data_IF_364269311091
#
_entry.id   IF_364269311091
#
_cell.length_a   1.000
_cell.length_b   1.000
_cell.length_c   1.000
_cell.angle_alpha   90.00
_cell.angle_beta   90.00
_cell.angle_gamma   90.00
#
_symmetry.space_group_name_H-M   'P 1'
#
loop_
_entity.id
_entity.type
_entity.pdbx_description
1 polymer ?
#
# COMPACT_ATOMS: atom_id res chain seq x y z
N UNK A 1 -71.75 12.81 -24.40
CA UNK A 1 -71.23 14.15 -23.51
C UNK A 1 -70.70 13.02 -22.57
N UNK A 2 -69.56 12.33 -22.24
CA UNK A 2 -68.87 11.92 -21.32
C UNK A 2 -67.80 11.38 -21.67
N UNK A 3 -66.48 12.15 -20.95
CA UNK A 3 -65.05 11.69 -20.85
C UNK A 3 -64.53 10.34 -21.17
N UNK A 4 -63.54 10.60 -21.86
CA UNK A 4 -62.89 9.18 -22.65
C UNK A 4 -61.04 9.96 -21.96
N UNK A 5 -60.69 10.41 -20.67
CA UNK A 5 -59.38 11.06 -20.23
C UNK A 5 -59.05 10.69 -19.23
N UNK A 6 -59.43 9.39 -18.78
CA UNK A 6 -58.60 8.76 -17.39
C UNK A 6 -58.22 7.39 -17.78
N UNK A 7 -58.02 6.90 -19.05
CA UNK A 7 -57.10 5.77 -19.52
C UNK A 7 -55.95 6.01 -20.09
N UNK A 8 -55.45 6.77 -20.72
CA UNK A 8 -54.16 7.75 -21.18
C UNK A 8 -53.57 8.19 -20.07
N UNK A 9 -53.61 8.36 -19.09
CA UNK A 9 -52.60 8.90 -18.18
C UNK A 9 -52.04 7.65 -17.35
N UNK A 10 -52.80 7.21 -16.79
CA UNK A 10 -51.89 5.14 -16.72
C UNK A 10 -51.10 5.06 -17.38
N UNK A 11 -51.29 4.57 -18.64
CA UNK A 11 -50.43 3.25 -19.29
C UNK A 11 -48.95 4.47 -20.26
N UNK A 12 -48.98 5.96 -19.34
CA UNK A 12 -48.09 6.78 -19.52
C UNK A 12 -46.52 6.70 -18.59
N UNK A 13 -47.44 6.47 -17.27
CA UNK A 13 -46.63 6.60 -16.28
C UNK A 13 -46.09 4.97 -15.87
N UNK A 14 -47.21 3.91 -16.39
CA UNK A 14 -46.65 2.36 -16.64
C UNK A 14 -45.34 2.11 -17.68
N UNK A 15 -45.47 2.74 -18.66
CA UNK A 15 -44.20 2.59 -19.52
C UNK A 15 -42.71 3.46 -19.28
N UNK A 16 -43.29 4.69 -17.89
CA UNK A 16 -41.85 5.53 -17.85
C UNK A 16 -41.71 4.93 -16.11
N UNK A 17 -42.39 3.88 -15.57
CA UNK A 17 -41.43 3.24 -14.15
C UNK A 17 -41.18 1.74 -15.02
N UNK A 18 -41.21 1.54 -16.05
CA UNK A 18 -40.41 0.17 -16.71
C UNK A 18 -39.32 0.27 -17.47
N UNK A 19 -39.00 1.56 -18.11
CA UNK A 19 -37.51 2.32 -18.65
C UNK A 19 -36.37 2.45 -17.32
N UNK A 20 -37.03 2.79 -16.24
CA UNK A 20 -35.90 2.72 -15.27
C UNK A 20 -35.43 1.47 -14.66
N UNK A 21 -36.00 0.54 -15.11
CA UNK A 21 -35.30 -0.80 -14.21
C UNK A 21 -34.61 -1.50 -15.04
N UNK A 22 -33.96 -1.29 -16.23
CA UNK A 22 -32.73 -2.15 -17.02
C UNK A 22 -31.76 -2.10 -16.93
N UNK A 23 -31.37 -0.65 -15.90
CA UNK A 23 -29.54 -0.73 -15.72
C UNK A 23 -28.81 -1.38 -14.48
N UNK A 24 -29.48 -2.85 -14.06
CA UNK A 24 -28.54 -3.09 -13.13
C UNK A 24 -27.95 -4.34 -13.90
N UNK A 25 -26.72 -3.91 -15.03
CA UNK A 25 -26.11 -4.66 -15.38
C UNK A 25 -25.27 -5.27 -13.39
N UNK A 26 -24.37 -6.58 -13.81
CA UNK A 26 -23.77 -7.10 -12.91
C UNK A 26 -22.31 -6.16 -12.35
N UNK A 27 -22.46 -5.12 -11.74
CA UNK A 27 -20.92 -4.56 -11.34
C UNK A 27 -20.25 -5.60 -10.63
N UNK A 28 -19.48 -6.47 -11.17
CA UNK A 28 -18.27 -6.98 -10.63
C UNK A 28 -17.78 -6.01 -10.01
N UNK A 29 -17.99 -5.57 -8.81
CA UNK A 29 -17.11 -5.51 -7.94
C UNK A 29 -15.76 -6.38 -8.00
N UNK A 30 -14.98 -6.15 -8.87
CA UNK A 30 -13.64 -6.26 -8.46
C UNK A 30 -13.39 -6.15 -7.13
N UNK A 31 -13.11 -7.46 -6.62
CA UNK A 31 -12.63 -7.17 -5.07
C UNK A 31 -11.32 -6.88 -5.59
N UNK A 32 -10.83 -5.71 -5.14
CA UNK A 32 -9.67 -4.70 -5.03
C UNK A 32 -8.89 -5.35 -3.62
N UNK A 33 -8.00 -6.23 -4.09
CA UNK A 33 -7.26 -7.20 -2.88
C UNK A 33 -7.14 -5.71 -2.17
N UNK A 34 -6.13 -5.68 -0.75
CA UNK A 34 -6.29 -4.73 -0.19
C UNK A 34 -4.65 -4.98 0.43
N UNK A 35 -3.93 -3.92 0.23
CA UNK A 35 -2.31 -4.92 0.48
C UNK A 35 -2.16 -5.12 2.18
N UNK A 36 -1.75 -5.83 2.36
CA UNK A 36 -1.74 -6.35 3.88
C UNK A 36 -0.21 -6.87 4.11
N UNK A 37 0.17 -6.75 5.45
CA UNK A 37 1.44 -6.91 6.23
C UNK A 37 1.27 -8.46 6.74
N UNK A 38 1.62 -9.53 6.64
CA UNK A 38 1.38 -10.98 6.62
C UNK A 38 3.11 -11.15 7.33
N UNK A 39 3.03 -12.13 8.29
CA UNK A 39 4.01 -12.71 9.21
C UNK A 39 5.02 -11.62 9.80
N UNK A 40 4.44 -10.44 10.79
CA UNK A 40 4.73 -9.86 11.31
C UNK A 40 5.94 -10.04 12.49
N UNK A 41 6.93 -9.93 12.57
CA UNK A 41 7.76 -10.88 13.43
C UNK A 41 8.72 -9.31 14.04
N UNK A 42 8.92 -9.25 15.32
CA UNK A 42 9.80 -8.84 15.77
C UNK A 42 11.08 -9.36 16.91
N UNK A 43 12.35 -9.22 16.06
CA UNK A 43 13.22 -9.80 16.52
C UNK A 43 14.26 -9.32 17.02
N UNK A 44 15.25 -9.51 18.00
CA UNK A 44 16.69 -8.66 18.24
C UNK A 44 17.93 -9.48 18.24
N UNK A 45 19.07 -8.68 17.49
CA UNK A 45 20.03 -9.20 16.85
C UNK A 45 21.41 -8.86 18.56
N UNK A 46 22.51 -8.57 17.93
CA UNK A 46 23.24 -8.18 19.13
C UNK A 46 23.35 -6.11 19.12
N UNK A 47 22.71 -6.15 18.29
CA UNK A 47 22.95 -4.43 18.13
C UNK A 47 21.74 -3.98 17.88
N UNK A 48 20.21 -4.08 17.16
CA UNK A 48 19.14 -3.53 16.68
C UNK A 48 18.70 -4.78 17.06
N UNK A 49 16.89 -4.19 17.18
CA UNK A 49 15.80 -4.74 17.05
C UNK A 49 15.32 -4.56 15.49
N UNK A 50 15.00 -5.69 15.08
CA UNK A 50 14.52 -6.26 13.44
C UNK A 50 13.19 -6.33 13.23
N UNK A 51 12.89 -5.61 12.30
CA UNK A 51 11.03 -6.28 11.76
C UNK A 51 11.57 -7.06 10.61
N UNK A 52 10.84 -8.13 10.92
CA UNK A 52 10.30 -9.19 9.71
C UNK A 52 8.60 -9.33 9.31
N UNK A 53 8.92 -9.04 7.80
CA UNK A 53 7.45 -8.72 7.76
C UNK A 53 7.16 -9.04 6.39
N UNK A 54 5.92 -9.71 5.74
CA UNK A 54 5.86 -10.03 4.02
C UNK A 54 4.31 -8.90 3.55
N UNK A 55 4.97 -8.54 2.62
CA UNK A 55 3.44 -7.41 1.92
C UNK A 55 3.16 -8.03 1.06
N UNK A 56 1.33 -8.60 1.03
CA UNK A 56 1.27 -8.86 0.22
C UNK A 56 -0.02 -8.53 -0.45
N UNK A 57 -0.55 -8.91 -1.46
CA UNK A 57 -1.96 -8.19 -2.22
C UNK A 57 -1.25 -6.81 -2.76
N UNK A 58 0.07 -6.24 -2.62
CA UNK A 58 0.48 -4.83 -3.16
C UNK A 58 0.80 -4.32 -4.67
N UNK A 59 0.46 -5.50 -5.13
CA UNK A 59 0.62 -5.17 -6.94
C UNK A 59 -0.70 -5.39 -7.78
N UNK A 60 -1.16 -4.44 -8.46
CA UNK A 60 -2.63 -4.43 -8.73
C UNK A 60 -2.04 -4.34 -10.10
N UNK A 61 -2.88 -5.47 -11.26
CA UNK A 61 -2.72 -5.83 -12.17
C UNK A 61 -1.93 -4.23 -13.18
N UNK A 62 -2.97 -3.41 -12.88
CA UNK A 62 -2.69 -2.11 -13.73
C UNK A 62 -1.31 -1.80 -13.68
N UNK A 63 -1.08 -1.75 -12.08
CA UNK A 63 0.30 -1.33 -11.53
C UNK A 63 1.20 -2.39 -12.22
N UNK A 64 1.17 -3.27 -12.21
CA UNK A 64 2.14 -3.84 -13.08
C UNK A 64 2.48 -3.43 -14.06
N UNK A 65 1.40 -3.31 -15.11
CA UNK A 65 1.28 -2.65 -16.41
C UNK A 65 2.17 -1.37 -16.29
N UNK A 66 1.66 -0.70 -15.86
CA UNK A 66 2.83 0.81 -15.58
C UNK A 66 4.05 0.61 -15.07
N UNK A 67 4.60 -0.32 -14.28
CA UNK A 67 5.84 -0.61 -14.29
C UNK A 67 6.57 -1.22 -15.46
N UNK A 68 6.10 -2.51 -15.84
CA UNK A 68 6.57 -2.93 -17.59
C UNK A 68 7.10 -1.64 -17.70
N UNK A 69 6.11 -0.71 -18.22
CA UNK A 69 5.90 0.19 -19.39
C UNK A 69 7.06 1.39 -18.77
N UNK A 70 7.84 1.77 -18.04
CA UNK A 70 8.56 1.83 -17.16
C UNK A 70 8.56 3.36 -16.05
N UNK A 71 7.66 3.19 -15.52
CA UNK A 71 6.70 3.67 -14.79
C UNK A 71 7.21 3.37 -12.72
N UNK A 72 7.99 4.22 -12.26
CA UNK A 72 8.58 3.63 -11.19
C UNK A 72 7.64 3.67 -9.72
N UNK A 73 7.66 2.49 -8.91
CA UNK A 73 6.32 2.29 -8.03
C UNK A 73 6.95 2.49 -6.54
N UNK A 74 6.74 3.44 -5.81
CA UNK A 74 7.35 3.59 -4.73
C UNK A 74 6.71 3.00 -3.34
N UNK A 75 6.88 2.56 -2.52
CA UNK A 75 6.66 1.86 -1.44
C UNK A 75 7.73 2.47 -0.19
N UNK A 76 6.58 3.09 0.86
CA UNK A 76 6.93 4.04 2.01
C UNK A 76 6.50 3.07 3.02
N UNK A 77 7.54 2.75 3.67
CA UNK A 77 7.13 2.26 4.76
C UNK A 77 7.51 2.75 6.02
N UNK A 78 6.29 3.24 6.76
CA UNK A 78 6.67 4.05 8.06
C UNK A 78 6.85 3.17 9.11
N UNK A 79 7.68 3.38 10.33
CA UNK A 79 8.04 2.74 11.44
C UNK A 79 8.09 3.58 12.31
N UNK A 80 6.96 3.38 13.33
CA UNK A 80 6.89 4.18 15.00
C UNK A 80 7.33 3.43 16.04
N UNK A 81 8.29 3.29 16.90
CA UNK A 81 8.65 2.63 18.15
C UNK A 81 8.02 3.22 19.43
N UNK A 82 7.38 3.00 20.48
CA UNK A 82 6.97 3.72 21.74
C UNK A 82 7.37 2.50 23.03
N UNK A 83 7.61 3.27 23.57
CA UNK A 83 7.33 2.77 25.08
C UNK A 83 6.35 2.60 25.74
N UNK A 84 5.73 1.70 26.40
CA UNK A 84 4.66 1.51 26.93
C UNK A 84 4.88 2.28 28.14
N UNK A 85 3.57 2.64 29.05
CA UNK A 85 3.64 2.95 30.26
C UNK A 85 2.38 3.31 31.36
N UNK A 86 2.83 2.25 32.23
CA UNK A 86 1.53 2.19 32.62
C UNK A 86 0.27 3.28 33.39
N UNK A 87 1.39 4.17 34.03
CA UNK A 87 0.49 5.51 34.45
C UNK A 87 0.97 6.66 33.79
N UNK A 88 1.43 6.72 32.79
CA UNK A 88 1.92 7.95 31.60
C UNK A 88 1.32 7.53 29.95
N UNK A 89 1.00 8.58 29.52
CA UNK A 89 1.09 8.66 27.72
C UNK A 89 2.64 7.67 27.36
N UNK A 90 2.20 6.68 26.29
CA UNK A 90 3.18 6.69 25.84
C UNK A 90 4.30 6.87 24.85
N UNK A 91 5.62 7.11 25.58
CA UNK A 91 7.01 8.04 24.60
C UNK A 91 7.29 7.39 23.92
N UNK A 92 6.83 8.22 22.21
CA UNK A 92 7.08 7.68 21.40
C UNK A 92 8.96 8.29 21.15
N UNK A 93 9.70 7.07 20.93
CA UNK A 93 11.10 6.79 20.83
C UNK A 93 11.85 7.31 19.45
N UNK A 94 11.24 6.56 18.41
CA UNK A 94 11.99 6.88 17.38
C UNK A 94 11.08 6.84 16.28
N UNK A 95 10.71 7.16 14.95
CA UNK A 95 10.13 6.91 13.81
C UNK A 95 10.98 7.62 12.76
N UNK A 96 10.73 6.18 11.70
CA UNK A 96 11.58 6.17 10.29
C UNK A 96 10.98 5.91 9.20
N UNK A 97 11.46 6.44 8.22
CA UNK A 97 10.91 5.91 6.74
C UNK A 97 11.72 5.50 5.95
N UNK A 98 11.45 4.29 5.23
CA UNK A 98 12.05 3.64 4.38
C UNK A 98 11.28 3.82 3.30
N UNK A 99 11.63 4.33 2.55
CA UNK A 99 11.32 4.20 0.71
C UNK A 99 11.75 2.91 0.01
N UNK A 100 11.54 2.50 -0.64
CA UNK A 100 11.74 1.29 -1.64
C UNK A 100 10.89 1.74 -2.90
N UNK A 101 11.81 1.77 -4.17
CA UNK A 101 11.20 1.99 -5.65
C UNK A 101 11.54 0.57 -6.62
N UNK A 102 10.85 0.38 -7.58
CA UNK A 102 10.78 -0.66 -7.96
C UNK A 102 10.62 -0.27 -9.30
N UNK A 103 11.62 -0.33 -10.90
CA UNK A 103 11.35 -0.15 -12.12
C UNK A 103 12.21 -1.03 -12.72
N UNK A 104 11.30 -0.67 -14.33
CA UNK A 104 12.15 -1.33 -15.15
C UNK A 104 13.20 -0.45 -15.99
N UNK A 105 14.20 -1.29 -16.39
CA UNK A 105 14.88 -0.83 -17.39
C UNK A 105 15.11 -1.20 -18.49
N UNK A 106 14.29 -0.34 -19.95
CA UNK A 106 14.02 -0.95 -21.01
C UNK A 106 15.14 -1.31 -21.77
N UNK A 107 16.55 -0.59 -21.27
CA UNK A 107 17.59 -0.90 -22.47
C UNK A 107 17.83 -2.02 -21.69
N UNK A 108 18.45 -2.58 -20.32
CA UNK A 108 18.92 -3.64 -19.78
C UNK A 108 18.29 -4.52 -19.57
N UNK A 109 16.73 -5.01 -19.75
CA UNK A 109 15.30 -5.28 -19.51
C UNK A 109 15.42 -6.12 -18.67
N UNK A 110 15.96 -5.57 -17.42
CA UNK A 110 16.10 -6.14 -15.83
C UNK A 110 14.96 -4.94 -14.98
N UNK A 111 14.81 -5.42 -13.84
CA UNK A 111 14.43 -4.30 -12.91
C UNK A 111 15.25 -4.35 -11.65
N UNK A 112 14.66 -2.94 -11.21
CA UNK A 112 15.68 -2.61 -10.35
C UNK A 112 15.40 -2.10 -8.90
N UNK A 113 15.54 -2.68 -7.83
CA UNK A 113 14.58 -2.08 -6.60
C UNK A 113 15.53 -1.66 -5.78
N UNK A 114 15.71 -0.03 -5.42
CA UNK A 114 16.05 0.67 -4.96
C UNK A 114 15.81 0.93 -3.65
N UNK A 115 16.33 1.25 -2.34
CA UNK A 115 16.02 1.14 -1.14
C UNK A 115 16.71 2.14 -0.16
N UNK A 116 16.19 2.84 0.50
CA UNK A 116 16.75 4.63 0.67
C UNK A 116 17.85 4.11 1.29
N UNK A 117 19.06 4.44 1.66
CA UNK A 117 20.33 4.34 2.55
C UNK A 117 21.09 2.64 2.13
N UNK A 118 20.42 2.37 1.13
CA UNK A 118 21.28 1.22 0.55
C UNK A 118 22.35 1.56 -1.05
N UNK A 119 23.82 1.13 -0.79
CA UNK A 119 24.84 1.78 -1.54
C UNK A 119 24.12 1.50 -3.46
N UNK A 120 23.81 0.56 -3.51
CA UNK A 120 22.93 -0.29 -4.90
C UNK A 120 21.83 -0.56 -5.06
N UNK A 121 21.24 -0.15 -5.89
CA UNK A 121 20.03 -0.96 -6.40
C UNK A 121 20.20 -2.35 -6.54
N UNK A 122 18.92 -3.64 -6.20
CA UNK A 122 19.28 -4.94 -6.27
C UNK A 122 18.60 -5.38 -8.22
N UNK A 123 19.28 -5.89 -8.95
CA UNK A 123 18.86 -6.12 -10.01
C UNK A 123 18.36 -7.16 -10.33
N UNK A 124 17.53 -7.48 -10.64
CA UNK A 124 16.36 -8.35 -11.19
C UNK A 124 16.12 -8.82 -12.14
N UNK A 125 15.97 -10.32 -13.18
CA UNK A 125 15.83 -10.73 -14.15
C UNK A 125 14.78 -10.33 -14.98
N UNK A 126 13.68 -10.75 -13.43
CA UNK A 126 12.16 -11.09 -14.33
C UNK A 126 11.26 -10.37 -12.81
N UNK A 127 9.87 -9.73 -13.08
CA UNK A 127 8.85 -9.19 -12.86
C UNK A 127 8.79 -9.50 -11.60
N UNK A 128 8.58 -11.61 -11.01
CA UNK A 128 8.34 -11.93 -10.41
C UNK A 128 9.40 -11.89 -8.78
N UNK A 129 10.86 -11.89 -9.84
CA UNK A 129 11.46 -11.53 -8.71
C UNK A 129 11.84 -10.51 -7.90
N UNK A 130 11.49 -9.53 -8.43
CA UNK A 130 11.68 -7.89 -8.02
C UNK A 130 10.60 -7.73 -7.49
N UNK A 131 9.07 -8.44 -7.64
CA UNK A 131 8.00 -8.20 -6.42
C UNK A 131 8.09 -8.73 -5.36
N UNK A 132 8.79 -9.91 -5.20
CA UNK A 132 9.52 -10.37 -4.13
C UNK A 132 10.11 -9.47 -3.32
N UNK A 133 11.06 -9.20 -3.99
CA UNK A 133 12.31 -8.22 -3.14
C UNK A 133 11.61 -7.05 -2.71
N UNK A 134 10.68 -6.22 -3.86
CA UNK A 134 10.06 -5.12 -2.60
C UNK A 134 9.18 -5.68 -1.99
N UNK A 135 8.64 -7.19 -1.90
CA UNK A 135 7.30 -7.58 -0.94
C UNK A 135 7.97 -8.07 0.72
N UNK A 136 8.90 -8.59 0.67
CA UNK A 136 10.11 -9.11 1.72
C UNK A 136 10.65 -7.76 2.47
N UNK A 137 10.18 -7.92 4.02
CA UNK A 137 10.51 -6.64 4.76
C UNK A 137 11.31 -7.75 5.55
N UNK A 138 12.55 -8.14 5.34
CA UNK A 138 13.13 -9.08 6.59
C UNK A 138 14.19 -8.50 7.13
N UNK A 139 14.49 -8.55 8.12
CA UNK A 139 15.74 -7.38 8.66
C UNK A 139 15.61 -6.94 8.71
N UNK A 140 14.57 -5.74 8.96
CA UNK A 140 14.43 -4.05 8.61
C UNK A 140 15.05 -3.80 9.75
N UNK A 141 16.06 -2.67 10.22
CA UNK A 141 16.27 -2.02 11.53
C UNK A 141 14.88 -1.38 11.92
N UNK A 142 15.02 -1.52 13.12
CA UNK A 142 13.71 -0.72 13.78
C UNK A 142 14.53 0.23 14.60
N UNK A 143 14.89 -0.03 15.67
CA UNK A 143 15.92 1.07 16.43
C UNK A 143 17.12 0.24 17.26
N UNK A 144 18.66 0.64 17.67
CA UNK A 144 19.11 -0.13 17.70
C UNK A 144 18.84 0.14 19.45
N UNK A 145 19.48 -1.36 19.91
CA UNK A 145 19.12 -2.00 21.61
C UNK A 145 19.99 -0.86 22.54
N UNK A 146 20.62 0.00 22.17
CA UNK A 146 21.43 0.90 23.01
C UNK A 146 20.71 2.15 23.63
N UNK A 147 19.24 2.43 22.35
CA UNK A 147 18.42 3.18 23.03
C UNK A 147 17.23 2.42 23.93
N UNK A 148 16.97 1.39 23.81
CA UNK A 148 15.78 0.80 25.01
C UNK A 148 16.63 0.65 26.18
N UNK A 149 15.50 0.38 26.90
CA UNK A 149 15.76 0.59 28.83
C UNK A 149 15.40 -0.94 29.27
N UNK A 150 16.30 -1.71 29.26
CA UNK A 150 16.12 -3.68 30.05
C UNK A 150 14.77 -3.30 30.77
N UNK A 151 13.60 -3.98 30.94
CA UNK A 151 12.94 -4.38 31.62
C UNK A 151 11.56 -3.85 31.38
N UNK A 152 11.74 -3.08 30.16
CA UNK A 152 10.53 -2.36 29.49
C UNK A 152 9.96 -2.89 28.36
N UNK A 153 8.23 -3.08 28.09
CA UNK A 153 7.47 -3.13 27.29
C UNK A 153 7.65 -2.09 25.78
N UNK A 154 7.29 -2.03 24.69
CA UNK A 154 7.42 -1.65 23.88
C UNK A 154 6.31 -2.09 22.60
N UNK A 155 6.45 -0.93 21.70
CA UNK A 155 5.81 -1.31 20.75
C UNK A 155 6.14 -0.60 19.32
N UNK A 156 6.15 -1.22 18.22
CA UNK A 156 6.40 -1.13 17.23
C UNK A 156 4.56 -0.85 16.09
N UNK A 157 4.20 0.37 15.49
CA UNK A 157 3.49 0.62 14.62
C UNK A 157 4.23 0.89 13.31
N UNK A 158 3.54 -0.07 12.47
CA UNK A 158 3.86 -0.98 10.73
C UNK A 158 2.81 -0.05 10.27
N UNK A 159 3.14 0.67 9.20
CA UNK A 159 2.60 1.37 8.16
C UNK A 159 3.28 1.18 6.68
N UNK A 160 2.59 0.33 5.67
CA UNK A 160 2.99 0.45 4.16
C UNK A 160 2.50 1.63 3.83
N UNK A 161 2.69 2.62 3.29
CA UNK A 161 1.95 3.32 2.13
C UNK A 161 2.31 3.17 0.94
N UNK A 162 1.98 3.25 -0.46
CA UNK A 162 2.24 3.12 -2.00
C UNK A 162 2.05 4.29 -2.05
N UNK A 163 2.82 5.29 -2.63
CA UNK A 163 2.72 6.55 -3.18
C UNK A 163 2.72 7.04 -4.60
N UNK A 164 2.14 7.66 -4.57
CA UNK A 164 1.82 8.49 -5.94
C UNK A 164 3.14 9.18 -6.70
N UNK A 165 3.52 9.03 -7.87
CA UNK A 165 4.92 9.07 -8.61
C UNK A 165 4.82 10.46 -9.03
N UNK A 166 5.35 11.76 -7.70
CA UNK A 166 5.38 12.85 -7.87
C UNK A 166 6.22 13.30 -8.97
N UNK A 167 6.00 13.41 -10.18
CA UNK A 167 6.81 14.22 -10.84
C UNK A 167 7.19 15.87 -10.95
N UNK A 168 8.26 15.40 -11.09
CA UNK A 168 9.01 17.06 -10.71
C UNK A 168 8.18 17.74 -12.52
N UNK A 169 7.96 19.02 -11.82
CA UNK A 169 7.27 20.09 -13.01
C UNK A 169 5.73 19.95 -13.64
N UNK A 170 5.09 21.32 -13.39
CA UNK A 170 4.11 22.31 -13.57
C UNK A 170 3.25 21.20 -14.63
N UNK A 171 3.11 19.65 -15.23
CA UNK A 171 2.77 19.02 -16.40
C UNK A 171 1.57 18.65 -15.67
N UNK A 172 0.41 19.33 -15.94
CA UNK A 172 -0.66 19.02 -15.83
C UNK A 172 -1.38 17.76 -16.96
N UNK A 173 -0.69 16.93 -16.62
CA UNK A 173 -0.81 15.60 -17.68
C UNK A 173 -1.60 14.71 -16.97
N UNK A 174 -2.32 14.19 -17.36
CA UNK A 174 -3.47 13.38 -17.41
C UNK A 174 -2.42 11.79 -17.29
N UNK A 175 -2.25 12.00 -16.03
CA UNK A 175 -1.54 10.19 -15.64
C UNK A 175 -3.18 9.28 -15.20
N UNK A 176 -3.47 8.55 -15.93
CA UNK A 176 -5.04 7.50 -15.78
C UNK A 176 -3.80 6.95 -14.74
N UNK A 177 -2.67 6.42 -14.43
CA UNK A 177 -1.48 5.93 -13.77
C UNK A 177 -1.86 6.53 -11.75
N UNK A 178 -2.51 7.79 -11.64
CA UNK A 178 -2.68 8.62 -10.43
C UNK A 178 -2.97 7.47 -9.55
N UNK A 179 -4.31 6.92 -9.75
CA UNK A 179 -4.59 6.09 -8.36
C UNK A 179 -4.42 4.99 -8.27
N UNK A 180 -3.79 4.15 -9.71
CA UNK A 180 -2.97 3.22 -9.19
C UNK A 180 -1.93 2.85 -8.00
N UNK A 181 -1.81 3.65 -7.69
CA UNK A 181 -0.71 4.19 -5.93
C UNK A 181 -1.15 4.02 -5.46
N UNK A 182 -2.62 4.98 -5.26
CA UNK A 182 -3.24 5.43 -3.97
C UNK A 182 -3.60 4.38 -2.82
N UNK A 183 -3.05 3.44 -2.26
CA UNK A 183 -3.54 2.59 -1.31
C UNK A 183 -2.26 3.20 0.05
N UNK A 184 -2.99 2.73 1.24
CA UNK A 184 -1.93 1.97 2.34
C UNK A 184 -2.66 0.84 3.27
N UNK A 185 -1.46 0.41 3.61
CA UNK A 185 -2.19 -0.69 4.65
C UNK A 185 -2.58 -0.41 6.09
N UNK A 186 -3.58 -1.11 6.71
CA UNK A 186 -3.68 -1.09 7.88
C UNK A 186 -2.32 -0.92 9.04
N UNK A 187 -2.92 0.04 10.02
CA UNK A 187 -1.64 0.24 10.68
C UNK A 187 -1.26 -1.07 11.59
N UNK A 188 -0.20 -1.51 11.47
CA UNK A 188 0.31 -2.54 12.77
C UNK A 188 0.87 -2.23 13.61
N UNK A 189 0.01 -2.99 15.09
CA UNK A 189 1.02 -2.49 16.37
C UNK A 189 1.16 -4.05 16.93
N UNK A 190 2.90 -4.23 16.93
CA UNK A 190 3.30 -5.18 17.20
C UNK A 190 4.33 -5.04 18.98
N UNK A 191 3.71 -5.97 19.71
CA UNK A 191 4.98 -5.76 20.89
C UNK A 191 5.86 -6.19 21.38
N UNK A 192 6.99 -5.54 21.67
CA UNK A 192 8.04 -6.64 22.07
C UNK A 192 8.77 -5.68 23.52
N UNK A 193 9.10 -6.95 24.04
CA UNK A 193 10.01 -6.35 25.63
C UNK A 193 11.73 -6.28 25.15
N UNK A 194 12.05 -5.78 25.77
CA UNK A 194 13.41 -5.70 26.16
C UNK A 194 14.27 -5.45 27.44
#
# INVERSE_FOLDING_TARGET
MKNNKFRFGAAVCICLLTLFITVTGPVSAKTEMEPRLVDVLITSNTGDVLLYARLIDCFREEMEAAILAGVPAIFTLQLDVYQERPYLWDKHIVGKEIRRTIKYDNLKKTFLVATNGADQPGIFPNFESAQKAMADLSGIPLIPISALSRGNNYYAQIKVKIDRVRLPFNMEYVLFFVSLWDFETPLYKVRFSY
#
